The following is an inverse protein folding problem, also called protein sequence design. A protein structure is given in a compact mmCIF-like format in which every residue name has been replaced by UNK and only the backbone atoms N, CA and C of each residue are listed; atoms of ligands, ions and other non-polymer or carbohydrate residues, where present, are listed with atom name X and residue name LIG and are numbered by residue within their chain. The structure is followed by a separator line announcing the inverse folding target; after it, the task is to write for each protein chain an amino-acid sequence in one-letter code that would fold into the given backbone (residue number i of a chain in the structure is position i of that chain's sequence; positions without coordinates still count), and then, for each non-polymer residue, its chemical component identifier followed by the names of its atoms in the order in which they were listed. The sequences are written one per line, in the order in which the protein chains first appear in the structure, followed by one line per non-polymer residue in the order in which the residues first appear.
data_IF_115374515575
#
_entry.id   IF_115374515575
#
_cell.length_a   1.000
_cell.length_b   1.000
_cell.length_c   1.000
_cell.angle_alpha   90.00
_cell.angle_beta   90.00
_cell.angle_gamma   90.00
#
_symmetry.space_group_name_H-M   'P 1'
#
loop_
_entity.id
_entity.type
_entity.pdbx_description
1 polymer ?
#
# COMPACT_ATOMS: atom_id res chain seq x y z
N UNK A 1 12.40 10.61 18.02
CA UNK A 1 13.34 9.81 18.73
C UNK A 1 13.59 8.58 19.31
N UNK A 2 12.06 8.35 19.96
CA UNK A 2 12.05 6.99 20.33
C UNK A 2 11.65 5.73 19.01
N UNK A 3 11.22 6.42 18.06
CA UNK A 3 10.42 5.01 17.39
C UNK A 3 11.84 4.45 16.20
N UNK A 4 12.87 5.39 16.51
CA UNK A 4 14.33 4.93 15.53
C UNK A 4 14.61 3.79 16.49
N UNK A 5 14.91 4.16 17.89
CA UNK A 5 15.40 3.37 18.82
C UNK A 5 14.83 1.85 19.15
N UNK A 6 13.68 1.66 19.07
CA UNK A 6 12.36 0.43 19.13
C UNK A 6 12.73 0.22 17.45
N UNK A 7 12.78 0.60 16.80
CA UNK A 7 12.58 0.42 15.32
C UNK A 7 14.54 -1.15 15.15
N UNK A 8 15.45 -0.12 15.53
CA UNK A 8 16.91 -0.59 15.73
C UNK A 8 17.11 -2.08 16.24
N UNK A 9 16.34 -2.09 17.94
CA UNK A 9 16.40 -3.63 18.49
C UNK A 9 16.14 -4.68 18.24
N UNK A 10 14.36 -4.26 17.45
CA UNK A 10 13.82 -5.10 16.75
C UNK A 10 14.06 -5.76 15.74
N UNK A 11 15.13 -4.69 14.68
CA UNK A 11 15.71 -5.04 13.95
C UNK A 11 16.66 -5.84 14.10
N UNK A 12 17.62 -5.49 14.96
CA UNK A 12 19.09 -6.63 15.38
C UNK A 12 18.35 -7.98 15.76
N UNK A 13 17.56 -8.10 16.52
CA UNK A 13 16.81 -8.98 16.74
C UNK A 13 16.60 -10.15 15.96
N UNK A 14 15.62 -9.72 14.76
CA UNK A 14 15.19 -10.23 13.89
C UNK A 14 16.55 -10.92 12.69
N UNK A 15 17.44 -9.95 13.35
CA UNK A 15 18.87 -10.14 12.13
C UNK A 15 20.02 -11.51 12.80
N UNK A 16 19.78 -11.27 14.20
CA UNK A 16 20.11 -11.92 15.17
C UNK A 16 19.49 -13.43 15.09
N UNK A 17 18.30 -13.77 15.49
CA UNK A 17 17.66 -14.72 14.74
C UNK A 17 17.72 -15.42 13.79
N UNK A 18 17.89 -14.62 12.46
CA UNK A 18 17.88 -14.81 10.75
C UNK A 18 19.36 -15.42 10.99
N UNK A 19 20.51 -14.93 11.26
CA UNK A 19 21.87 -15.27 11.28
C UNK A 19 21.84 -16.45 12.01
N UNK A 20 21.48 -17.12 12.72
CA UNK A 20 21.42 -18.82 13.36
C UNK A 20 20.36 -19.50 11.90
N UNK A 21 19.98 -19.07 11.20
CA UNK A 21 19.11 -19.73 10.31
C UNK A 21 19.67 -19.77 9.12
N UNK A 22 20.38 -18.96 8.34
CA UNK A 22 21.29 -19.09 7.25
C UNK A 22 21.34 -20.03 6.73
N UNK A 23 21.89 -21.53 6.90
CA UNK A 23 22.76 -22.40 6.39
C UNK A 23 21.05 -23.02 6.15
N UNK A 24 19.62 -23.11 6.77
CA UNK A 24 18.83 -24.43 6.89
C UNK A 24 17.93 -23.27 5.54
N UNK A 25 18.15 -21.61 5.78
CA UNK A 25 17.62 -20.87 4.63
C UNK A 25 17.97 -21.26 2.99
N UNK A 26 19.59 -21.15 2.98
CA UNK A 26 20.07 -21.47 2.03
C UNK A 26 19.97 -22.74 1.45
N UNK A 27 19.61 -23.57 2.30
CA UNK A 27 19.12 -25.11 1.93
C UNK A 27 17.79 -25.70 1.84
N UNK A 28 17.12 -24.69 2.16
CA UNK A 28 15.43 -24.73 1.44
C UNK A 28 14.84 -23.81 0.75
N UNK A 29 15.93 -22.74 0.18
CA UNK A 29 15.74 -21.77 -0.72
C UNK A 29 15.04 -22.02 -1.82
N UNK A 30 14.12 -21.52 -2.72
CA UNK A 30 13.53 -22.27 -3.49
C UNK A 30 14.88 -21.46 -5.18
N UNK A 31 15.15 -22.33 -5.59
CA UNK A 31 15.48 -22.20 -7.05
C UNK A 31 14.41 -20.77 -7.62
N UNK A 32 15.62 -19.67 -8.36
CA UNK A 32 14.57 -18.64 -9.35
C UNK A 32 13.80 -19.19 -10.61
N UNK A 33 13.53 -20.66 -10.70
CA UNK A 33 12.69 -21.14 -11.48
C UNK A 33 11.53 -21.80 -10.90
N UNK A 34 11.77 -22.03 -9.21
CA UNK A 34 10.59 -22.21 -8.55
C UNK A 34 10.26 -21.50 -7.63
N UNK A 35 10.79 -20.11 -7.23
CA UNK A 35 10.51 -18.88 -7.01
C UNK A 35 8.98 -18.33 -8.26
N UNK A 36 8.54 -18.98 -9.33
CA UNK A 36 7.59 -18.68 -9.93
C UNK A 36 5.78 -19.17 -9.15
N UNK A 37 5.78 -18.50 -7.77
CA UNK A 37 4.71 -18.47 -7.40
C UNK A 37 4.14 -17.24 -8.33
N UNK A 38 2.81 -18.48 -8.94
CA UNK A 38 2.13 -17.81 -9.92
C UNK A 38 0.84 -17.03 -9.43
N UNK A 39 0.51 -17.32 -8.39
CA UNK A 39 -0.73 -16.47 -7.87
C UNK A 39 -0.72 -16.12 -6.35
N UNK A 40 -1.48 -15.12 -6.19
CA UNK A 40 -1.77 -14.43 -4.69
C UNK A 40 -1.34 -15.13 -3.42
N UNK A 41 -2.65 -16.32 -3.53
CA UNK A 41 -2.61 -17.48 -2.31
C UNK A 41 -1.92 -17.97 -2.23
N UNK A 42 -0.73 -18.68 -2.96
CA UNK A 42 0.23 -19.58 -3.00
C UNK A 42 1.05 -18.65 -2.68
N UNK A 43 1.81 -17.36 -3.04
CA UNK A 43 2.49 -16.53 -2.35
C UNK A 43 2.30 -15.89 -0.74
N UNK A 44 1.00 -16.18 -0.41
CA UNK A 44 0.39 -15.83 1.12
C UNK A 44 0.92 -17.03 2.04
N UNK A 45 0.86 -18.78 1.66
CA UNK A 45 0.87 -19.90 1.40
C UNK A 45 1.82 -20.54 1.27
N UNK A 46 3.31 -20.07 1.52
CA UNK A 46 4.50 -21.30 1.05
C UNK A 46 4.37 -22.18 1.94
N UNK A 47 5.35 -23.07 1.13
CA UNK A 47 6.11 -24.25 2.43
C UNK A 47 6.63 -23.56 3.92
N UNK A 48 6.07 -24.12 4.43
CA UNK A 48 6.86 -23.55 5.90
C UNK A 48 7.73 -24.41 6.31
N UNK A 49 8.93 -23.97 7.23
CA UNK A 49 9.18 -24.85 7.98
C UNK A 49 9.30 -24.09 9.41
N UNK A 50 9.66 -25.02 10.55
CA UNK A 50 9.61 -24.17 11.71
C UNK A 50 10.85 -24.69 12.63
N UNK A 51 11.66 -24.04 13.14
CA UNK A 51 12.69 -23.84 13.72
C UNK A 51 12.73 -23.49 15.31
N UNK A 52 13.31 -24.26 16.17
CA UNK A 52 13.33 -23.53 17.30
C UNK A 52 15.24 -23.39 17.64
N UNK A 53 15.64 -21.85 18.35
CA UNK A 53 16.58 -22.21 18.19
C UNK A 53 16.93 -22.32 19.88
N UNK A 54 18.49 -23.34 19.46
CA UNK A 54 18.53 -24.16 20.83
C UNK A 54 20.06 -23.61 21.33
N UNK A 55 19.98 -23.46 22.64
CA UNK A 55 21.16 -23.07 23.33
C UNK A 55 22.32 -24.44 24.17
N UNK A 56 23.10 -24.91 23.68
CA UNK A 56 23.91 -26.13 24.18
C UNK A 56 25.25 -25.72 24.23
N UNK A 57 25.85 -26.16 25.21
CA UNK A 57 27.41 -25.99 25.50
C UNK A 57 28.31 -24.95 25.19
N UNK A 58 27.23 -23.88 25.66
CA UNK A 58 28.29 -22.54 24.54
C UNK A 58 27.75 -22.31 22.93
N UNK A 59 26.91 -22.83 22.26
CA UNK A 59 26.41 -22.73 21.11
C UNK A 59 25.35 -22.36 21.08
N UNK A 60 24.69 -21.96 20.09
CA UNK A 60 23.55 -21.56 19.65
C UNK A 60 23.29 -22.62 18.27
N UNK A 61 22.41 -23.27 18.10
CA UNK A 61 22.35 -23.79 17.21
C UNK A 61 20.28 -24.18 16.41
N UNK A 62 20.04 -23.78 15.61
CA UNK A 62 18.53 -24.03 15.05
C UNK A 62 18.51 -25.86 15.12
N UNK A 63 17.08 -26.35 15.36
CA UNK A 63 16.61 -27.51 15.52
C UNK A 63 15.33 -27.47 14.73
N UNK A 64 15.04 -28.02 13.62
CA UNK A 64 13.61 -27.87 12.99
C UNK A 64 12.98 -28.90 14.07
N UNK A 65 11.57 -28.42 13.86
CA UNK A 65 10.18 -29.18 14.63
C UNK A 65 9.03 -29.33 13.57
N UNK A 66 8.41 -30.19 14.50
CA UNK A 66 6.91 -30.50 13.51
C UNK A 66 6.46 -29.48 13.85
N UNK A 67 5.57 -29.61 12.98
CA UNK A 67 4.32 -28.25 12.16
C UNK A 67 3.47 -28.88 13.15
N UNK A 68 3.38 -28.09 14.14
CA UNK A 68 1.24 -28.13 15.16
C UNK A 68 0.53 -27.50 15.02
N UNK A 69 -0.53 -27.25 15.27
CA UNK A 69 -2.05 -26.78 15.29
C UNK A 69 -1.39 -24.96 15.98
N UNK A 70 -0.37 -25.31 17.26
CA UNK A 70 -0.48 -24.18 17.67
C UNK A 70 0.33 -23.13 16.69
N UNK A 71 1.30 -23.66 15.60
CA UNK A 71 1.94 -23.01 15.08
C UNK A 71 1.55 -22.64 13.81
N UNK A 72 0.78 -23.77 13.40
CA UNK A 72 -0.31 -23.12 12.44
C UNK A 72 -0.99 -21.64 12.52
N UNK A 73 -1.59 -22.14 13.27
CA UNK A 73 -2.73 -20.73 14.42
C UNK A 73 -2.00 -19.37 14.21
N UNK A 74 -0.66 -19.71 14.30
CA UNK A 74 0.14 -18.33 14.50
C UNK A 74 0.64 -17.51 12.79
N UNK A 75 0.41 -18.74 12.41
CA UNK A 75 0.95 -18.34 11.02
C UNK A 75 -0.56 -17.83 10.51
N UNK A 76 -1.54 -18.62 10.58
CA UNK A 76 -2.75 -18.07 10.02
C UNK A 76 -3.27 -16.49 10.54
N UNK A 77 -2.92 -16.33 11.92
CA UNK A 77 -2.74 -15.11 12.09
C UNK A 77 -1.79 -13.76 11.81
N UNK A 78 -0.52 -14.25 10.67
CA UNK A 78 0.49 -13.87 10.07
C UNK A 78 -0.63 -13.00 9.10
N UNK A 79 -1.54 -13.53 8.02
CA UNK A 79 -2.14 -13.82 7.26
C UNK A 79 -2.90 -12.01 7.07
N UNK A 80 -3.11 -11.08 5.92
CA UNK A 80 -3.84 -10.46 5.99
C UNK A 80 -5.66 -10.89 5.90
N UNK A 81 -5.76 -10.24 6.56
CA UNK A 81 -7.70 -10.22 6.85
C UNK A 81 -8.29 -9.63 6.99
N UNK A 82 -9.09 -9.04 7.01
CA UNK A 82 -10.09 -8.03 7.64
C UNK A 82 -11.72 -8.51 7.10
N UNK A 83 -12.25 -8.29 8.50
CA UNK A 83 -14.00 -8.85 8.30
C UNK A 83 -14.74 -7.45 7.91
N UNK A 84 -15.46 -7.59 6.92
CA UNK A 84 -16.01 -6.26 6.44
C UNK A 84 -17.74 -5.98 7.01
N UNK A 85 -17.81 -4.81 7.04
CA UNK A 85 -19.38 -4.65 7.74
C UNK A 85 -20.32 -4.89 6.67
N UNK A 86 -21.49 -4.83 7.01
CA UNK A 86 -22.66 -5.22 6.19
C UNK A 86 -22.85 -3.71 5.35
N UNK A 87 -22.36 -2.58 5.76
CA UNK A 87 -22.68 -1.70 4.68
C UNK A 87 -21.46 -1.05 3.68
N UNK A 88 -20.29 -2.11 3.65
CA UNK A 88 -19.71 -2.38 2.91
C UNK A 88 -20.28 -3.61 1.40
N UNK A 89 -20.52 -4.14 2.49
CA UNK A 89 -20.93 -5.92 1.46
C UNK A 89 -21.87 -5.44 0.55
N UNK A 90 -23.22 -3.99 1.17
CA UNK A 90 -23.85 -3.94 -0.40
C UNK A 90 -23.84 -3.13 -0.62
N UNK A 91 -22.37 -2.52 -0.85
CA UNK A 91 -21.63 -1.47 -2.04
C UNK A 91 -21.80 -2.93 -3.32
N UNK A 92 -21.94 -4.06 -3.61
CA UNK A 92 -21.95 -4.73 -4.28
C UNK A 92 -20.86 -5.29 -5.33
N UNK A 93 -19.80 -5.12 -4.83
CA UNK A 93 -18.32 -5.33 -4.85
C UNK A 93 -18.42 -6.57 -5.67
N UNK A 94 -17.78 -6.85 -6.59
CA UNK A 94 -17.17 -8.35 -6.99
C UNK A 94 -16.44 -9.14 -6.39
N UNK A 95 -16.58 -10.78 -6.31
CA UNK A 95 -15.62 -11.56 -5.46
C UNK A 95 -14.61 -12.07 -6.06
N UNK A 96 -13.25 -12.01 -5.64
CA UNK A 96 -12.06 -12.85 -6.69
C UNK A 96 -11.64 -13.86 -5.69
N UNK A 97 -11.06 -15.23 -6.22
CA UNK A 97 -10.35 -15.64 -5.33
C UNK A 97 -8.92 -15.71 -5.33
N UNK A 98 -8.06 -15.49 -4.48
CA UNK A 98 -7.10 -15.31 -4.33
C UNK A 98 -5.78 -15.65 -5.24
N UNK A 99 -6.75 -17.21 -5.83
CA UNK A 99 -6.08 -18.25 -6.07
C UNK A 99 -6.02 -18.13 -7.65
N UNK A 100 -6.95 -17.05 -8.29
CA UNK A 100 -7.41 -16.93 -9.45
C UNK A 100 -6.49 -16.06 -10.19
N UNK A 101 -5.25 -14.98 -8.96
CA UNK A 101 -4.93 -14.01 -9.40
C UNK A 101 -3.71 -14.33 -9.50
N UNK A 102 -3.21 -14.07 -10.51
CA UNK A 102 -1.42 -14.46 -11.13
C UNK A 102 -0.74 -12.63 -10.57
N UNK A 103 0.60 -13.12 -10.25
CA UNK A 103 1.01 -12.01 -9.72
C UNK A 103 2.04 -11.77 -11.04
N UNK A 104 2.27 -10.34 -11.18
CA UNK A 104 2.63 -9.88 -12.43
C UNK A 104 4.21 -9.31 -12.15
N UNK A 105 3.68 -8.23 -11.08
CA UNK A 105 4.85 -7.63 -10.28
C UNK A 105 4.77 -7.54 -9.48
N UNK A 106 5.71 -6.96 -8.19
CA UNK A 106 5.63 -7.02 -6.66
C UNK A 106 5.92 -5.60 -6.80
N UNK A 107 5.51 -4.99 -5.56
CA UNK A 107 5.81 -3.26 -4.50
C UNK A 107 6.74 -3.72 -3.88
N UNK A 108 8.34 -4.08 -3.79
CA UNK A 108 9.17 -4.27 -2.55
C UNK A 108 8.72 -5.58 -2.37
N UNK A 109 8.17 -5.90 -0.92
CA UNK A 109 8.07 -7.37 -0.69
C UNK A 109 6.53 -7.84 -0.79
N UNK A 110 5.36 -6.96 -1.18
CA UNK A 110 4.25 -7.69 -1.22
C UNK A 110 3.65 -7.54 -2.79
N UNK A 111 2.78 -8.77 -3.51
CA UNK A 111 2.07 -8.49 -4.75
C UNK A 111 1.05 -7.23 -4.83
N UNK A 112 1.74 -6.73 -6.15
CA UNK A 112 0.90 -5.26 -6.33
C UNK A 112 0.31 -5.03 -7.56
N UNK A 113 0.82 -6.10 -8.75
CA UNK A 113 0.19 -5.73 -10.01
C UNK A 113 -0.11 -7.41 -10.11
N UNK A 114 -1.67 -7.50 -10.36
CA UNK A 114 -2.02 -9.26 -10.94
C UNK A 114 -2.58 -9.09 -11.96
N UNK A 115 -3.22 -10.20 -12.37
CA UNK A 115 -3.64 -10.20 -13.92
C UNK A 115 -5.10 -11.23 -13.47
N UNK A 116 -6.16 -10.88 -13.81
CA UNK A 116 -6.92 -11.84 -13.90
C UNK A 116 -7.52 -11.81 -15.35
N UNK A 117 -7.40 -13.03 -15.95
CA UNK A 117 -7.68 -13.90 -17.22
C UNK A 117 -6.38 -12.32 -17.97
N UNK A 118 -7.06 -11.90 -18.89
CA UNK A 118 -6.50 -10.60 -19.59
C UNK A 118 -6.01 -8.97 -19.42
N UNK A 119 -6.82 -9.03 -17.55
CA UNK A 119 -6.93 -7.71 -17.43
C UNK A 119 -6.26 -7.73 -16.35
N UNK A 120 -5.14 -6.47 -16.28
CA UNK A 120 -4.25 -6.16 -14.80
C UNK A 120 -5.12 -5.17 -13.77
N UNK A 121 -4.51 -5.54 -12.54
CA UNK A 121 -5.41 -5.03 -11.64
C UNK A 121 -4.10 -4.65 -10.40
N UNK A 122 -4.30 -3.51 -9.87
CA UNK A 122 -3.53 -2.58 -8.74
C UNK A 122 -4.42 -3.51 -7.78
N UNK A 123 -3.63 -4.73 -6.62
CA UNK A 123 -3.83 -5.38 -5.12
C UNK A 123 -3.65 -4.67 -4.16
N UNK A 124 -4.39 -3.93 -3.60
CA UNK A 124 -3.97 -3.16 -2.48
C UNK A 124 -4.64 -4.09 -1.46
N UNK A 125 -3.29 -4.69 -0.62
CA UNK A 125 -3.55 -5.76 0.66
C UNK A 125 -4.34 -4.85 1.89
N UNK A 126 -4.53 -5.55 2.25
CA UNK A 126 -5.49 -4.62 3.86
C UNK A 126 -4.50 -5.23 5.07
N UNK A 127 -4.94 -4.20 5.74
CA UNK A 127 -3.31 -4.11 7.60
C UNK A 127 -4.87 -4.44 8.09
N UNK A 128 -4.63 -5.65 8.40
CA UNK A 128 -5.25 -6.46 10.05
C UNK A 128 -5.58 -5.22 10.78
N UNK A 129 -4.22 -4.46 11.55
CA UNK A 129 -4.21 -3.91 12.31
C UNK A 129 -5.06 -2.44 12.83
N UNK A 130 -5.14 -2.02 11.15
CA UNK A 130 -5.93 -0.93 10.79
C UNK A 130 -6.89 -1.11 9.92
N UNK A 131 -8.11 -1.51 10.19
CA UNK A 131 -8.74 -1.78 9.22
C UNK A 131 -9.88 -0.77 9.01
N UNK A 132 -10.01 0.52 9.73
CA UNK A 132 -10.91 1.76 9.65
C UNK A 132 -10.84 2.16 8.39
N UNK A 133 -9.37 2.45 7.84
CA UNK A 133 -8.79 3.48 6.26
C UNK A 133 -9.18 1.83 5.39
N UNK A 134 -9.00 1.21 5.84
CA UNK A 134 -9.79 0.07 3.97
C UNK A 134 -11.03 0.21 4.32
N UNK A 135 -11.69 0.65 5.42
CA UNK A 135 -13.11 0.65 5.21
C UNK A 135 -13.89 1.75 4.78
N UNK A 136 -13.07 2.99 5.04
CA UNK A 136 -13.14 4.17 4.62
C UNK A 136 -12.82 4.39 3.12
N UNK A 137 -11.78 3.65 2.64
CA UNK A 137 -11.61 4.09 1.34
C UNK A 137 -12.36 3.45 -0.15
N UNK A 138 -12.63 2.40 0.67
CA UNK A 138 -13.84 1.18 -0.25
C UNK A 138 -15.28 2.42 -0.23
N UNK A 139 -15.77 2.79 0.82
CA UNK A 139 -17.15 3.06 1.06
C UNK A 139 -17.06 4.63 0.08
N UNK A 140 -15.39 5.40 0.28
CA UNK A 140 -15.23 6.60 -0.83
C UNK A 140 -15.69 6.76 -2.06
N UNK A 141 -14.59 5.72 -2.48
CA UNK A 141 -14.36 4.95 -4.32
C UNK A 141 -15.37 4.52 -4.85
N UNK A 142 -16.63 4.11 -3.80
CA UNK A 142 -17.48 3.74 -4.32
C UNK A 142 -18.82 4.44 -4.59
N UNK A 143 -18.71 5.41 -3.57
CA UNK A 143 -19.59 6.96 -3.60
C UNK A 143 -19.31 7.69 -4.66
N UNK A 144 -17.98 8.08 -5.09
CA UNK A 144 -17.33 8.51 -6.38
C UNK A 144 -17.92 8.17 -7.44
N UNK A 145 -17.61 6.56 -7.83
CA UNK A 145 -18.20 5.87 -8.62
C UNK A 145 -19.99 6.27 -9.06
N UNK A 146 -20.66 5.97 -8.01
CA UNK A 146 -22.32 6.05 -7.80
C UNK A 146 -22.74 7.84 -8.23
N UNK A 147 -21.29 8.35 -7.81
CA UNK A 147 -22.10 9.84 -8.25
C UNK A 147 -21.33 10.18 -9.84
N UNK A 148 -20.76 9.77 -10.64
CA UNK A 148 -19.94 9.65 -11.91
C UNK A 148 -18.64 10.71 -11.45
N UNK A 149 -18.33 10.84 -10.38
CA UNK A 149 -17.17 11.98 -10.53
C UNK A 149 -15.88 11.54 -10.83
N UNK A 150 -15.52 9.97 -10.99
CA UNK A 150 -14.47 9.57 -11.88
C UNK A 150 -14.28 9.55 -13.24
N UNK A 151 -15.63 10.41 -14.18
CA UNK A 151 -15.99 10.69 -15.50
C UNK A 151 -14.91 11.91 -15.32
N UNK A 152 -15.01 13.19 -14.28
CA UNK A 152 -14.38 14.23 -14.40
C UNK A 152 -13.38 14.67 -13.66
N UNK A 153 -12.64 13.44 -12.78
CA UNK A 153 -11.49 13.20 -12.24
C UNK A 153 -11.21 11.81 -12.48
N UNK A 154 -9.80 11.88 -12.16
CA UNK A 154 -9.24 10.53 -12.78
C UNK A 154 -8.80 9.89 -10.98
N UNK A 155 -9.65 8.64 -10.96
CA UNK A 155 -9.10 8.04 -9.56
C UNK A 155 -9.64 6.82 -9.93
N UNK A 156 -8.64 5.87 -9.55
CA UNK A 156 -9.05 4.37 -9.45
C UNK A 156 -10.14 3.84 -8.80
N UNK A 157 -10.77 2.80 -9.70
CA UNK A 157 -12.03 2.39 -9.40
C UNK A 157 -11.67 0.82 -8.53
N UNK A 158 -12.66 0.78 -7.28
CA UNK A 158 -12.80 -0.93 -7.34
C UNK A 158 -13.29 -1.74 -7.65
N UNK A 159 -12.63 -2.60 -8.52
CA UNK A 159 -13.20 -3.76 -9.60
C UNK A 159 -13.42 -4.98 -8.66
N UNK A 160 -12.54 -5.30 -7.43
CA UNK A 160 -13.27 -6.71 -6.34
C UNK A 160 -12.48 -6.52 -5.15
N UNK A 161 -13.16 -7.75 -4.42
CA UNK A 161 -13.08 -8.14 -3.39
C UNK A 161 -12.16 -9.29 -3.22
N UNK A 162 -10.83 -9.57 -2.74
CA UNK A 162 -10.07 -10.64 -2.81
C UNK A 162 -10.15 -11.65 -1.32
N UNK A 163 -9.99 -12.54 -1.58
CA UNK A 163 -10.04 -13.56 -0.16
C UNK A 163 -9.40 -15.12 -0.70
N UNK A 164 -8.77 -15.12 0.69
CA UNK A 164 -7.93 -16.87 0.92
C UNK A 164 -8.98 -17.64 0.37
N UNK A 165 -10.19 -17.87 1.07
CA UNK A 165 -11.61 -18.67 1.04
C UNK A 165 -12.79 -18.39 0.35
N UNK A 166 -13.65 -19.15 -0.13
CA UNK A 166 -15.24 -18.89 -0.25
C UNK A 166 -16.08 -17.86 0.75
N UNK A 167 -15.08 -17.41 1.60
CA UNK A 167 -15.59 -16.73 2.70
C UNK A 167 -16.07 -15.42 1.98
N UNK A 168 -17.24 -14.51 2.28
CA UNK A 168 -18.36 -13.49 1.48
C UNK A 168 -18.24 -12.67 2.61
N UNK A 169 -17.64 -12.08 3.97
CA UNK A 169 -17.38 -11.33 4.82
C UNK A 169 -15.95 -11.11 4.71
N UNK A 170 -14.79 -12.10 4.42
CA UNK A 170 -13.70 -11.69 5.08
C UNK A 170 -12.96 -11.58 3.82
N UNK A 171 -11.88 -10.28 3.43
CA UNK A 171 -10.73 -9.91 2.51
C UNK A 171 -9.29 -9.72 2.96
N UNK A 172 -8.62 -10.62 2.04
CA UNK A 172 -7.33 -10.20 2.19
C UNK A 172 -6.68 -8.68 1.50
N UNK A 173 -7.42 -7.96 0.95
CA UNK A 173 -7.20 -7.63 -0.14
C UNK A 173 -8.21 -6.64 -0.80
N UNK A 174 -8.00 -6.10 -2.00
CA UNK A 174 -9.07 -5.54 -2.95
C UNK A 174 -8.41 -4.58 -4.05
N UNK A 175 -9.59 -5.25 -5.50
CA UNK A 175 -8.73 -4.69 -6.81
C UNK A 175 -9.07 -3.61 -7.43
N UNK A 176 -7.62 -2.59 -7.99
CA UNK A 176 -8.30 -1.50 -7.88
C UNK A 176 -7.50 -1.30 -9.58
N UNK A 177 -8.62 0.13 -10.31
CA UNK A 177 -7.65 0.05 -11.69
C UNK A 177 -6.14 0.37 -11.37
N UNK A 178 -5.76 -0.80 -12.40
CA UNK A 178 -4.17 -0.71 -13.00
C UNK A 178 -4.10 0.64 -13.23
N UNK A 179 -2.97 1.93 -12.61
CA UNK A 179 -2.63 2.64 -13.45
C UNK A 179 -1.46 2.55 -14.53
N UNK A 180 -1.30 2.50 -15.68
CA UNK A 180 -0.09 1.93 -17.01
C UNK A 180 0.88 3.21 -16.67
N UNK A 181 2.05 2.92 -16.21
CA UNK A 181 3.56 3.56 -16.42
C UNK A 181 3.13 5.00 -14.52
N UNK A 182 2.21 4.51 -13.80
CA UNK A 182 2.02 5.24 -12.71
C UNK A 182 3.54 5.25 -12.27
N UNK A 183 3.73 7.09 -12.10
CA UNK A 183 4.95 7.09 -11.22
C UNK A 183 4.33 8.34 -10.19
N UNK A 184 4.96 8.37 -8.84
CA UNK A 184 4.32 8.84 -7.48
C UNK A 184 4.71 10.48 -8.26
N UNK A 185 4.08 11.47 -7.85
CA UNK A 185 3.87 13.08 -8.07
C UNK A 185 5.31 13.55 -7.37
N UNK A 186 5.77 12.84 -6.29
CA UNK A 186 6.97 13.45 -5.26
C UNK A 186 8.45 13.10 -6.20
N UNK A 187 8.57 12.36 -7.39
CA UNK A 187 9.53 12.01 -8.22
C UNK A 187 9.88 12.78 -8.96
N UNK A 188 8.55 14.07 -9.59
CA UNK A 188 8.61 14.58 -10.31
C UNK A 188 8.50 16.17 -9.80
N UNK A 189 8.70 15.85 -8.83
CA UNK A 189 8.26 17.50 -7.77
C UNK A 189 10.14 18.04 -8.34
N UNK A 190 10.75 18.46 -9.24
CA UNK A 190 11.94 18.67 -9.65
C UNK A 190 11.58 19.78 -10.84
N UNK A 191 12.81 20.45 -11.15
CA UNK A 191 12.82 21.39 -11.63
C UNK A 191 13.37 21.43 -13.07
N UNK A 192 14.13 20.46 -13.49
CA UNK A 192 14.83 19.52 -14.95
C UNK A 192 13.19 19.23 -15.62
N UNK A 193 11.93 19.27 -14.30
CA UNK A 193 10.55 18.80 -15.41
C UNK A 193 10.04 19.92 -15.87
N UNK A 194 9.53 19.85 -16.99
CA UNK A 194 9.06 21.41 -18.22
C UNK A 194 8.06 22.50 -17.42
N UNK A 195 8.04 23.27 -16.77
CA UNK A 195 7.56 24.16 -16.24
C UNK A 195 6.01 23.88 -16.58
N UNK A 196 6.06 23.85 -17.73
CA UNK A 196 4.59 23.20 -18.42
C UNK A 196 3.45 22.61 -18.06
N UNK A 197 4.13 20.89 -17.56
CA UNK A 197 3.69 20.24 -17.07
C UNK A 197 3.45 20.27 -15.64
N UNK A 198 4.36 21.33 -14.57
CA UNK A 198 3.76 20.66 -13.43
C UNK A 198 2.84 22.12 -13.37
N UNK A 199 2.92 22.79 -13.98
CA UNK A 199 1.75 24.13 -14.05
C UNK A 199 0.62 23.37 -13.84
N UNK A 200 0.50 22.78 -15.21
CA UNK A 200 -1.02 21.63 -15.71
C UNK A 200 -1.28 20.67 -14.09
N UNK A 201 -0.04 19.95 -13.82
CA UNK A 201 -0.42 18.75 -12.74
C UNK A 201 -0.92 20.02 -11.27
N UNK A 202 -0.82 21.04 -10.95
CA UNK A 202 -0.74 21.65 -9.92
C UNK A 202 -2.59 22.23 -10.11
N UNK A 203 -2.66 22.67 -11.20
CA UNK A 203 -3.79 23.12 -11.63
C UNK A 203 -5.07 21.70 -11.77
N UNK A 204 -4.48 20.38 -11.98
CA UNK A 204 -5.37 19.51 -11.77
C UNK A 204 -5.47 18.84 -10.58
N UNK A 205 -4.42 18.78 -9.47
CA UNK A 205 -4.61 18.33 -8.04
C UNK A 205 -5.47 19.35 -7.43
N UNK A 206 -5.69 21.15 -7.51
CA UNK A 206 -6.71 21.79 -7.32
C UNK A 206 -8.02 21.31 -7.67
N UNK A 207 -8.15 20.96 -9.12
CA UNK A 207 -9.38 20.60 -9.59
C UNK A 207 -10.18 19.53 -8.65
N UNK A 208 -9.12 18.80 -8.78
CA UNK A 208 -9.49 17.35 -8.16
C UNK A 208 -9.94 17.00 -6.83
N UNK A 209 -9.41 18.24 -5.95
CA UNK A 209 -9.33 18.47 -4.44
C UNK A 209 -10.86 19.10 -4.54
N UNK A 210 -11.18 20.01 -4.67
CA UNK A 210 -12.00 21.13 -4.82
C UNK A 210 -13.47 20.00 -5.27
N UNK A 211 -12.91 19.16 -6.17
CA UNK A 211 -14.38 18.29 -6.89
C UNK A 211 -14.65 17.21 -5.39
N UNK A 212 -14.06 17.03 -5.18
CA UNK A 212 -14.08 16.13 -3.83
C UNK A 212 -14.76 16.93 -2.78
N UNK A 213 -14.32 17.62 -2.13
CA UNK A 213 -14.81 18.95 -1.10
C UNK A 213 -16.42 18.92 -2.04
N UNK A 214 -16.82 19.88 -2.97
CA UNK A 214 -17.86 19.70 -3.51
C UNK A 214 -18.71 19.26 -3.73
N UNK A 215 -18.81 17.88 -3.00
CA UNK A 215 -19.24 16.57 -3.18
C UNK A 215 -19.14 15.85 -1.74
N UNK A 216 -18.88 16.80 -0.51
CA UNK A 216 -18.86 16.44 1.05
C UNK A 216 -17.77 15.44 0.72
N UNK A 217 -17.10 14.94 0.46
CA UNK A 217 -15.75 14.52 0.45
C UNK A 217 -14.21 14.55 0.78
N UNK A 218 -14.08 14.05 1.97
CA UNK A 218 -12.71 14.84 2.24
C UNK A 218 -11.92 13.89 2.28
N UNK A 219 -10.84 14.37 1.53
CA UNK A 219 -9.59 13.10 0.89
C UNK A 219 -8.89 12.27 2.42
N UNK A 220 -8.38 13.54 3.03
CA UNK A 220 -7.48 13.41 4.46
C UNK A 220 -5.95 12.60 4.30
N UNK A 221 -5.51 12.57 3.55
CA UNK A 221 -3.81 12.55 3.44
C UNK A 221 -3.30 12.83 2.35
N UNK A 222 -3.40 14.48 2.19
CA UNK A 222 -3.30 14.84 1.31
C UNK A 222 -1.69 15.33 1.24
N UNK A 223 -1.20 14.87 0.09
CA UNK A 223 0.43 14.57 -0.07
C UNK A 223 0.44 13.96 -1.24
N UNK A 224 1.97 14.22 -1.71
CA UNK A 224 2.12 14.64 -3.64
C UNK A 224 2.14 12.95 -3.56
N UNK A 225 2.39 11.82 -2.75
CA UNK A 225 2.72 10.43 -2.88
C UNK A 225 1.21 9.82 -2.78
N UNK A 226 0.38 10.73 -2.57
CA UNK A 226 -0.81 10.16 -2.95
C UNK A 226 -1.55 10.49 -4.47
N UNK A 227 -0.43 11.64 -5.76
CA UNK A 227 -1.05 12.09 -6.91
C UNK A 227 0.01 10.93 -7.62
N UNK A 228 -0.42 10.18 -8.37
CA UNK A 228 0.20 9.51 -9.74
C UNK A 228 0.35 10.27 -10.89
N UNK A 229 1.49 10.29 -11.57
CA UNK A 229 1.13 10.48 -13.02
C UNK A 229 1.53 9.17 -14.16
N UNK A 230 0.43 9.25 -14.96
CA UNK A 230 0.48 8.18 -15.80
C UNK A 230 1.45 8.37 -17.25
N UNK A 231 1.74 6.99 -17.98
CA UNK A 231 2.34 6.88 -19.07
C UNK A 231 1.56 8.31 -20.08
N UNK A 232 0.70 8.64 -20.28
CA UNK A 232 0.26 9.34 -20.94
C UNK A 232 0.15 11.01 -20.21
N UNK A 233 1.06 11.29 -19.35
CA UNK A 233 1.44 12.75 -18.25
C UNK A 233 0.21 13.03 -17.52
N UNK A 234 -0.66 12.25 -17.19
CA UNK A 234 -2.58 12.42 -16.29
C UNK A 234 -1.98 12.05 -14.89
N UNK A 235 -2.62 13.39 -14.60
CA UNK A 235 -2.37 13.27 -13.10
C UNK A 235 -3.72 12.45 -12.36
N UNK A 236 -3.25 11.43 -11.57
CA UNK A 236 -4.54 10.70 -10.65
C UNK A 236 -4.53 10.81 -9.38
N UNK A 237 -5.62 11.17 -8.88
CA UNK A 237 -5.80 11.00 -7.32
C UNK A 237 -5.84 9.89 -6.73
N UNK A 238 -5.06 9.22 -5.69
CA UNK A 238 -5.16 7.76 -5.31
C UNK A 238 -5.36 7.88 -3.48
N UNK A 239 -5.53 6.82 -2.56
CA UNK A 239 -5.47 6.51 -1.21
C UNK A 239 -6.55 7.45 -0.94
N UNK A 240 -7.65 6.75 -0.15
CA UNK A 240 -8.84 7.27 0.36
C UNK A 240 -8.78 6.49 1.86
N UNK A 241 -7.81 6.14 2.34
CA UNK A 241 -7.67 5.33 3.82
C UNK A 241 -8.07 6.27 4.40
N UNK A 242 -7.29 7.49 4.82
CA UNK A 242 -7.21 8.60 5.53
C UNK A 242 -6.11 8.08 6.20
N UNK A 243 -4.77 8.75 6.73
CA UNK A 243 -3.82 8.52 7.20
C UNK A 243 -3.07 10.40 7.98
N UNK A 244 -2.53 10.03 9.19
CA UNK A 244 -1.67 11.08 9.28
C UNK A 244 -0.64 11.27 9.16
N UNK A 245 0.08 11.59 7.83
CA UNK A 245 1.46 12.16 7.25
C UNK A 245 2.09 13.18 8.26
N UNK A 246 2.84 12.78 8.99
CA UNK A 246 3.51 14.46 9.31
C UNK A 246 4.30 15.11 8.56
N UNK A 247 4.44 16.57 8.89
CA UNK A 247 5.03 17.41 7.84
C UNK A 247 3.99 17.97 6.43
N UNK A 248 3.20 17.01 6.10
CA UNK A 248 2.28 17.31 5.38
C UNK A 248 1.08 18.33 5.71
N UNK A 249 0.05 17.98 6.97
CA UNK A 249 -1.17 18.00 7.57
C UNK A 249 -0.30 18.70 8.92
N UNK A 250 -1.07 19.52 9.59
CA UNK A 250 -1.35 19.86 10.91
C UNK A 250 -2.21 19.10 11.84
N UNK A 251 -1.76 17.94 12.39
CA UNK A 251 -2.10 17.33 13.22
C UNK A 251 -3.45 17.78 13.75
N UNK A 252 -3.99 18.74 14.20
CA UNK A 252 -5.11 19.35 14.42
C UNK A 252 -6.24 19.58 13.31
N UNK A 253 -5.69 19.41 11.74
CA UNK A 253 -6.77 19.46 10.59
C UNK A 253 -6.45 18.12 9.65
N UNK A 254 -6.09 17.00 10.60
CA UNK A 254 -5.82 15.90 10.12
C UNK A 254 -7.69 15.45 9.67
N UNK A 255 -7.61 14.53 8.22
CA UNK A 255 -8.97 14.28 7.88
C UNK A 255 -9.95 15.50 8.27
N UNK A 256 -9.62 16.72 7.72
CA UNK A 256 -10.17 17.80 7.39
C UNK A 256 -10.45 18.68 6.21
N UNK A 257 -11.02 19.46 5.50
CA UNK A 257 -11.53 19.94 4.28
C UNK A 257 -10.26 21.37 4.24
N UNK A 258 -10.11 21.78 5.55
CA UNK A 258 -8.81 22.61 5.34
C UNK A 258 -7.72 21.94 5.63
N UNK A 259 -7.47 20.77 6.13
CA UNK A 259 -6.51 19.74 5.97
C UNK A 259 -5.99 19.67 4.60
N UNK A 260 -6.80 18.75 3.49
CA UNK A 260 -6.50 18.68 2.53
C UNK A 260 -6.67 20.19 1.58
N UNK A 261 -7.28 21.17 1.85
CA UNK A 261 -6.47 22.28 1.31
C UNK A 261 -5.02 22.78 1.32
N UNK A 262 -4.57 22.44 3.31
CA UNK A 262 -3.36 22.83 3.05
C UNK A 262 -1.96 21.86 2.38
N UNK A 263 -2.56 20.71 2.73
CA UNK A 263 -1.78 19.71 1.76
C UNK A 263 -1.53 20.15 0.51
N UNK A 264 -2.54 20.22 -0.12
CA UNK A 264 -3.08 20.41 -1.43
C UNK A 264 -1.97 22.03 -1.89
N UNK A 265 -2.30 23.27 -1.22
CA UNK A 265 -1.31 24.13 -1.36
C UNK A 265 0.43 23.87 -1.10
N UNK A 266 0.58 23.13 -0.21
CA UNK A 266 1.97 22.54 -0.22
C UNK A 266 2.82 21.77 -1.52
N UNK A 267 1.68 20.79 -2.26
CA UNK A 267 1.73 20.14 -3.81
C UNK A 267 1.81 20.92 -4.90
N UNK A 268 0.49 22.06 -4.34
CA UNK A 268 1.22 23.35 -5.81
C UNK A 268 2.10 23.90 -5.96
N UNK A 269 2.49 24.34 -4.68
CA UNK A 269 3.79 25.28 -4.64
C UNK A 269 4.87 24.86 -4.74
N UNK A 270 5.25 23.39 -4.17
CA UNK A 270 6.16 22.34 -5.08
C UNK A 270 5.88 21.96 -6.47
N UNK A 271 5.03 21.97 -6.92
CA UNK A 271 4.92 22.16 -8.25
C UNK A 271 5.32 23.47 -9.43
N UNK A 272 4.90 24.65 -8.47
CA UNK A 272 5.67 25.80 -9.38
C UNK A 272 7.37 26.09 -9.19
N UNK A 273 7.43 25.62 -7.44
CA UNK A 273 9.26 25.98 -7.51
C UNK A 273 9.41 24.88 -6.63
N UNK A 274 9.75 23.75 -7.23
CA UNK A 274 10.59 22.72 -6.92
C UNK A 274 11.51 23.03 -5.62
N UNK A 275 12.40 23.84 -6.34
CA UNK A 275 14.00 24.39 -4.98
C UNK A 275 13.46 24.84 -4.09
N UNK A 276 12.83 25.28 -4.15
CA UNK A 276 12.05 26.47 -2.90
C UNK A 276 11.46 25.37 -2.04
N UNK A 277 10.62 24.64 -2.33
CA UNK A 277 9.13 23.93 -1.70
C UNK A 277 9.54 22.34 -1.41
N UNK A 278 10.42 22.04 -2.07
CA UNK A 278 10.71 20.83 -1.90
C UNK A 278 12.11 20.18 -0.50
N UNK A 279 12.61 19.47 -0.46
CA UNK A 279 14.30 19.05 0.58
C UNK A 279 14.42 18.46 -0.05
N UNK A 280 15.46 18.63 -0.35
CA UNK A 280 16.59 17.20 -0.97
C UNK A 280 16.72 16.45 0.57
N UNK A 281 16.62 15.37 0.85
CA UNK A 281 17.22 14.25 1.26
C UNK A 281 18.39 13.89 2.02
N UNK A 282 19.19 14.34 0.89
CA UNK A 282 20.85 14.39 1.27
C UNK A 282 21.49 15.78 1.88
N UNK A 283 20.85 16.70 2.06
CA UNK A 283 21.05 17.90 2.60
C UNK A 283 21.23 17.74 4.33
N UNK A 284 20.69 16.75 4.93
CA UNK A 284 20.72 16.09 6.29
C UNK A 284 22.22 15.73 6.90
N UNK A 285 23.23 16.52 6.38
CA UNK A 285 24.60 16.40 6.54
C UNK A 285 25.04 17.68 6.50
N UNK A 286 24.64 18.49 7.44
CA UNK A 286 25.38 20.08 7.65
C UNK A 286 24.23 20.42 8.79
N UNK A 287 24.65 20.02 10.13
CA UNK A 287 24.97 21.30 11.19
C UNK A 287 24.64 20.65 12.65
#
# INVERSE_FOLDING_TARGET
DNDKAENDSEEKLQAWILSHLENEIEKHAPSRSEMQTINVHDWYHPMTHFYAIQYTDGKITSKEIESSPALRFKMDNLLPKVTLPKYILKLGIPWFQASDLEIVENAGALPAIVRYKDNLYFLKVVDPAQPAPTKRELKIMKDIEKLNLHKEMRVPQVQGLVSFTDSRTDIMGFLQTHIEGAEPLTHLLDSDVPQAKRDRWASESEKMVNLLHQHDFIWGDAKADNFMVDKDEKLWIIDFGGSYTEGWVDPNLNETIEGDDMGTRKIVNALHDPDENTFDLDDTTAA
#
